data_IF_316800013549
#
_entry.id   IF_316800013549
#
_cell.length_a   1.000
_cell.length_b   1.000
_cell.length_c   1.000
_cell.angle_alpha   90.00
_cell.angle_beta   90.00
_cell.angle_gamma   90.00
#
_symmetry.space_group_name_H-M   'P 1'
#
loop_
_entity.id
_entity.type
_entity.pdbx_description
1 polymer ?
#
# COMPACT_ATOMS: atom_id res chain seq x y z
N UNK A 1 19.76 -10.37 -29.06
CA UNK A 1 18.89 -9.61 -29.79
C UNK A 1 17.09 -10.29 -29.66
N UNK A 2 17.04 -11.37 -28.84
CA UNK A 2 15.59 -11.90 -28.63
C UNK A 2 15.05 -11.12 -27.76
N UNK A 3 16.16 -10.61 -26.83
CA UNK A 3 15.35 -9.93 -25.07
C UNK A 3 14.92 -8.82 -25.11
N UNK A 4 15.69 -7.48 -26.44
CA UNK A 4 15.24 -6.22 -26.78
C UNK A 4 13.80 -6.29 -27.39
N UNK A 5 13.62 -6.74 -28.31
CA UNK A 5 12.31 -7.50 -29.38
C UNK A 5 11.11 -7.25 -28.59
N UNK A 6 11.19 -8.57 -26.97
CA UNK A 6 10.22 -8.76 -26.20
C UNK A 6 9.83 -7.43 -24.62
N UNK A 7 10.79 -6.95 -24.92
CA UNK A 7 10.19 -5.54 -24.41
C UNK A 7 9.61 -3.94 -24.79
N UNK A 8 10.54 -4.41 -26.20
CA UNK A 8 9.91 -3.74 -27.09
C UNK A 8 7.97 -4.06 -27.21
N UNK A 9 7.92 -5.07 -27.52
CA UNK A 9 5.96 -5.61 -27.51
C UNK A 9 5.20 -5.44 -26.68
N UNK A 10 6.19 -5.71 -25.45
CA UNK A 10 4.72 -5.44 -24.20
C UNK A 10 4.85 -3.79 -23.90
N UNK A 11 6.22 -3.16 -24.61
CA UNK A 11 5.79 -1.35 -24.17
C UNK A 11 4.69 -0.79 -24.97
N UNK A 12 4.74 -1.41 -26.67
CA UNK A 12 3.70 -1.28 -27.54
C UNK A 12 2.83 -1.30 -27.17
N UNK A 13 1.81 -2.61 -26.75
CA UNK A 13 0.75 -3.24 -26.28
C UNK A 13 0.05 -2.57 -25.13
N UNK A 14 0.24 -1.28 -24.89
CA UNK A 14 -0.14 -0.87 -23.43
C UNK A 14 -0.60 0.85 -23.57
N UNK A 15 -1.01 1.22 -24.89
CA UNK A 15 -0.97 2.59 -25.24
C UNK A 15 -2.25 3.26 -24.04
N UNK A 16 -2.62 4.51 -24.00
CA UNK A 16 -3.48 5.01 -23.12
C UNK A 16 -4.79 4.47 -23.66
N UNK A 17 -4.83 4.83 -24.86
CA UNK A 17 -6.58 4.59 -25.66
C UNK A 17 -6.81 3.10 -25.39
N UNK A 18 -5.80 2.01 -25.02
CA UNK A 18 -5.59 0.51 -24.66
C UNK A 18 -6.47 0.37 -23.11
N UNK A 19 -5.75 1.47 -22.97
CA UNK A 19 -5.81 0.92 -21.30
C UNK A 19 -7.26 1.58 -21.20
N UNK A 20 -7.96 2.39 -21.86
CA UNK A 20 -9.15 2.63 -21.93
C UNK A 20 -10.43 1.88 -22.22
N UNK A 21 -9.87 1.14 -23.32
CA UNK A 21 -10.85 -0.03 -23.47
C UNK A 21 -10.86 -1.06 -22.50
N UNK A 22 -9.63 -1.19 -21.93
CA UNK A 22 -9.61 -2.60 -20.98
C UNK A 22 -10.42 -1.91 -19.59
N UNK A 23 -10.30 -0.90 -19.14
CA UNK A 23 -11.89 0.03 -18.59
C UNK A 23 -12.83 -0.19 -18.50
N UNK A 24 -13.57 0.44 -19.92
CA UNK A 24 -14.74 0.14 -20.52
C UNK A 24 -14.96 -1.77 -20.35
N UNK A 25 -14.06 -2.40 -21.07
CA UNK A 25 -14.58 -4.15 -20.71
C UNK A 25 -14.55 -4.42 -19.58
N UNK A 26 -13.45 -3.87 -18.24
CA UNK A 26 -13.97 -4.49 -17.23
C UNK A 26 -15.21 -3.89 -16.77
N UNK A 27 -15.73 -2.65 -17.11
CA UNK A 27 -16.78 -1.81 -16.37
C UNK A 27 -18.27 -2.66 -16.61
N UNK A 28 -17.83 -2.58 -18.71
CA UNK A 28 -19.07 -3.88 -18.54
C UNK A 28 -19.02 -5.40 -18.10
N UNK A 29 -18.24 -5.97 -17.74
CA UNK A 29 -18.04 -7.30 -17.21
C UNK A 29 -18.80 -7.20 -15.71
N UNK A 30 -18.61 -5.97 -15.39
CA UNK A 30 -18.65 -6.09 -13.90
C UNK A 30 -20.67 -5.93 -13.99
N UNK A 31 -21.01 -5.83 -15.03
CA UNK A 31 -22.02 -5.71 -15.36
C UNK A 31 -23.16 -4.34 -14.63
N UNK A 32 -24.23 -4.22 -14.42
CA UNK A 32 -24.83 -2.66 -14.25
C UNK A 32 -24.74 -2.51 -12.53
N UNK A 33 -24.13 -1.67 -11.91
CA UNK A 33 -23.61 -1.13 -10.37
C UNK A 33 -24.58 -0.19 -10.23
N UNK A 34 -25.00 -0.27 -8.71
CA UNK A 34 -25.70 1.13 -7.70
C UNK A 34 -24.94 1.17 -6.88
N UNK A 35 -25.86 1.95 -6.15
CA UNK A 35 -25.54 2.55 -4.63
C UNK A 35 -24.10 2.32 -4.45
N UNK A 36 -23.78 1.89 -3.39
CA UNK A 36 -22.06 2.01 -2.75
C UNK A 36 -21.27 1.49 -4.06
N UNK A 37 -22.11 0.75 -4.13
CA UNK A 37 -20.48 -0.48 -6.03
C UNK A 37 -20.60 0.82 -6.59
N UNK A 38 -21.23 1.72 -7.25
CA UNK A 38 -21.45 2.42 -8.10
C UNK A 38 -20.42 3.22 -7.81
N UNK A 39 -20.31 4.09 -6.81
CA UNK A 39 -19.81 5.15 -5.95
C UNK A 39 -18.19 4.52 -6.07
N UNK A 40 -17.92 3.32 -5.64
CA UNK A 40 -16.26 3.04 -5.30
C UNK A 40 -16.35 2.54 -6.30
N UNK A 41 -16.32 2.35 -7.45
CA UNK A 41 -16.08 1.71 -9.01
C UNK A 41 -15.58 2.70 -10.39
N UNK A 42 -15.22 3.88 -9.65
CA UNK A 42 -14.51 5.53 -10.81
C UNK A 42 -13.51 4.18 -11.40
N UNK A 43 -13.40 4.80 -12.38
CA UNK A 43 -12.47 4.92 -13.71
C UNK A 43 -10.57 4.54 -13.04
N UNK A 44 -10.65 5.54 -11.96
CA UNK A 44 -9.32 5.00 -11.30
C UNK A 44 -9.20 3.89 -10.48
N UNK A 45 -10.16 3.56 -10.14
CA UNK A 45 -10.78 2.11 -9.13
C UNK A 45 -10.29 1.23 -10.12
N UNK A 46 -10.98 1.30 -11.22
CA UNK A 46 -11.07 -0.43 -12.35
C UNK A 46 -9.69 0.03 -12.67
N UNK A 47 -8.95 1.19 -12.63
CA UNK A 47 -7.16 1.04 -13.42
C UNK A 47 -6.20 -0.06 -12.08
N UNK A 48 -6.39 0.64 -11.16
CA UNK A 48 -5.65 -0.27 -10.16
C UNK A 48 -6.03 -1.36 -9.99
N UNK A 49 -7.04 -2.08 -10.12
CA UNK A 49 -7.32 -3.38 -10.45
C UNK A 49 -6.67 -4.33 -11.53
N UNK A 50 -6.99 -3.28 -12.56
CA UNK A 50 -6.47 -3.99 -14.10
C UNK A 50 -4.59 -3.76 -13.60
N UNK A 51 -4.34 -2.94 -13.64
CA UNK A 51 -2.45 -2.66 -13.31
C UNK A 51 -2.45 -4.24 -12.35
N UNK A 52 -2.64 -4.23 -11.11
CA UNK A 52 -2.45 -4.97 -10.08
C UNK A 52 -2.53 -6.37 -11.06
N UNK A 53 -3.21 -6.89 -11.73
CA UNK A 53 -3.59 -7.91 -12.49
C UNK A 53 -3.20 -8.09 -13.80
N UNK A 54 -1.99 -7.01 -14.27
CA UNK A 54 -1.14 -6.85 -15.62
C UNK A 54 -2.32 -6.48 -16.61
N UNK A 55 -3.56 -6.06 -16.34
CA UNK A 55 -4.85 -5.40 -17.27
C UNK A 55 -5.12 -6.73 -17.63
N UNK A 56 -5.15 -8.21 -17.11
CA UNK A 56 -6.20 -9.02 -17.65
C UNK A 56 -7.49 -8.32 -16.64
N UNK A 57 -8.84 -8.60 -17.74
CA UNK A 57 -9.73 -7.82 -16.95
C UNK A 57 -10.60 -9.10 -16.35
N UNK A 58 -10.50 -10.60 -16.33
CA UNK A 58 -11.22 -11.77 -15.81
C UNK A 58 -10.56 -11.15 -14.63
N UNK A 59 -9.02 -11.74 -14.33
CA UNK A 59 -8.34 -11.78 -12.58
C UNK A 59 -8.73 -10.59 -11.98
N UNK A 60 -8.82 -9.36 -12.77
CA UNK A 60 -8.96 -7.98 -12.39
C UNK A 60 -10.52 -7.72 -11.66
N UNK A 61 -11.98 -8.62 -12.61
CA UNK A 61 -12.91 -8.84 -12.46
C UNK A 61 -13.18 -9.68 -10.70
N UNK A 62 -12.31 -10.63 -10.95
CA UNK A 62 -12.73 -11.59 -9.44
C UNK A 62 -11.81 -10.76 -8.26
N UNK A 63 -10.79 -10.12 -8.34
CA UNK A 63 -10.28 -9.65 -7.37
C UNK A 63 -11.18 -8.42 -7.17
N UNK A 64 -12.12 -7.57 -7.86
CA UNK A 64 -12.83 -6.48 -7.44
C UNK A 64 -13.95 -6.93 -7.05
N UNK A 65 -14.58 -8.39 -7.69
CA UNK A 65 -15.75 -8.53 -6.75
C UNK A 65 -15.64 -9.41 -5.57
N UNK A 66 -14.16 -9.70 -5.60
CA UNK A 66 -14.07 -10.18 -3.70
C UNK A 66 -13.93 -8.81 -3.19
N UNK A 67 -13.40 -8.10 -3.44
CA UNK A 67 -13.37 -6.67 -2.50
C UNK A 67 -14.74 -6.14 -2.43
N UNK A 68 -15.60 -6.21 -3.53
CA UNK A 68 -17.03 -5.32 -3.22
C UNK A 68 -17.65 -6.03 -2.04
N UNK A 69 -17.60 -7.96 -2.56
CA UNK A 69 -17.75 -8.34 -0.98
C UNK A 69 -17.54 -8.22 0.00
N UNK A 70 -16.33 -7.99 0.53
CA UNK A 70 -15.43 -7.92 1.56
C UNK A 70 -15.91 -6.04 1.84
N UNK A 71 -15.78 -5.30 1.24
CA UNK A 71 -16.43 -3.75 1.60
C UNK A 71 -18.39 -4.48 1.98
N UNK A 72 -18.98 -4.92 1.13
CA UNK A 72 -20.29 -4.80 1.81
C UNK A 72 -20.32 -5.59 3.19
N UNK A 73 -19.68 -6.39 3.51
CA UNK A 73 -19.85 -7.20 5.43
C UNK A 73 -18.94 -6.69 6.20
N UNK A 74 -17.37 -6.29 5.67
CA UNK A 74 -16.48 -5.70 6.58
C UNK A 74 -17.14 -3.91 6.63
N UNK A 75 -17.66 -3.15 5.72
CA UNK A 75 -17.90 -1.83 5.82
C UNK A 75 -16.62 -0.87 6.43
N UNK A 76 -16.12 -0.92 5.67
CA UNK A 76 -14.43 -0.20 6.28
C UNK A 76 -14.86 1.31 6.36
N UNK A 77 -15.47 2.04 5.01
CA UNK A 77 -16.58 3.53 5.37
C UNK A 77 -17.35 3.57 6.41
N UNK A 78 -17.62 2.52 7.14
CA UNK A 78 -18.78 3.00 8.80
C UNK A 78 -17.37 3.52 9.67
N UNK A 79 -16.56 2.64 9.85
CA UNK A 79 -15.37 2.75 10.78
C UNK A 79 -15.67 4.27 11.34
N UNK A 80 -15.74 4.46 12.46
CA UNK A 80 -15.72 5.41 13.14
C UNK A 80 -14.37 6.01 14.38
N UNK A 81 -13.89 6.70 14.89
CA UNK A 81 -12.91 7.12 15.28
C UNK A 81 -13.27 6.64 16.60
N UNK A 82 -14.22 6.87 17.75
CA UNK A 82 -14.67 6.22 18.80
C UNK A 82 -14.32 4.58 19.12
N UNK A 83 -14.56 3.74 17.78
CA UNK A 83 -14.03 2.40 17.61
C UNK A 83 -12.75 2.17 17.98
N UNK A 84 -11.93 2.54 17.45
CA UNK A 84 -10.65 2.48 17.34
C UNK A 84 -9.65 3.07 18.10
N UNK A 85 -9.97 4.15 18.77
CA UNK A 85 -9.25 5.16 19.30
C UNK A 85 -8.19 4.64 20.38
N UNK A 86 -8.65 3.45 20.98
CA UNK A 86 -7.49 2.81 22.18
C UNK A 86 -6.18 2.07 21.10
N UNK A 87 -6.81 1.99 20.07
CA UNK A 87 -5.68 1.60 19.10
C UNK A 87 -4.29 2.66 18.61
N UNK A 88 -4.80 4.02 18.92
CA UNK A 88 -4.78 4.90 18.67
C UNK A 88 -3.70 5.64 19.13
N UNK A 89 -3.48 5.46 21.09
CA UNK A 89 -3.20 6.20 21.46
C UNK A 89 -1.64 6.42 21.69
N UNK A 90 -0.65 5.90 21.46
CA UNK A 90 0.18 5.49 20.99
C UNK A 90 0.81 5.84 19.83
N UNK A 91 -0.03 6.37 18.69
CA UNK A 91 0.32 6.57 17.48
C UNK A 91 1.03 5.25 16.47
N UNK A 92 1.16 4.48 16.79
CA UNK A 92 1.59 3.33 16.30
C UNK A 92 1.21 2.95 14.64
N UNK A 93 0.32 4.02 14.55
CA UNK A 93 -0.05 4.18 12.97
C UNK A 93 -0.73 5.73 13.21
N UNK A 94 -0.33 6.26 12.08
CA UNK A 94 -0.60 7.91 11.93
C UNK A 94 -0.77 8.26 10.45
N UNK A 95 -1.71 9.19 10.22
CA UNK A 95 -1.15 9.94 8.62
C UNK A 95 -0.88 11.30 9.27
N UNK A 96 0.31 11.42 8.62
CA UNK A 96 1.41 13.03 8.77
C UNK A 96 0.39 13.87 8.35
N UNK A 97 0.59 15.00 9.06
CA UNK A 97 0.20 16.58 8.48
C UNK A 97 0.65 17.39 7.16
N UNK A 98 1.91 16.58 6.90
CA UNK A 98 2.44 16.81 5.75
C UNK A 98 2.82 15.81 4.65
N UNK A 99 2.90 16.60 3.30
CA UNK A 99 3.30 15.28 2.17
C UNK A 99 4.07 15.23 1.63
N UNK A 100 4.59 14.04 0.59
CA UNK A 100 5.83 13.65 0.39
C UNK A 100 5.80 14.71 -1.05
N UNK A 101 6.98 15.06 -1.64
CA UNK A 101 7.48 15.85 -2.19
C UNK A 101 6.48 15.57 -4.24
N UNK A 102 5.98 14.50 -4.02
CA UNK A 102 5.24 14.70 -5.13
C UNK A 102 3.47 14.96 -4.71
N UNK A 103 3.30 15.71 -3.53
CA UNK A 103 1.71 15.97 -2.90
C UNK A 103 0.95 14.70 -2.17
N UNK A 104 1.92 13.39 -2.19
CA UNK A 104 1.02 12.10 -1.54
C UNK A 104 1.12 11.96 0.00
N UNK A 105 -0.49 11.84 0.85
CA UNK A 105 -0.07 11.72 1.66
C UNK A 105 0.62 10.92 2.43
N UNK A 106 1.43 11.39 3.18
CA UNK A 106 2.13 9.95 3.96
C UNK A 106 1.24 9.76 5.37
N UNK A 107 1.50 7.82 5.39
CA UNK A 107 1.10 7.40 6.72
C UNK A 107 2.46 6.95 7.26
N UNK A 108 2.38 7.31 8.70
CA UNK A 108 3.35 6.91 9.32
C UNK A 108 3.13 5.56 10.35
N UNK A 109 4.13 4.37 10.10
CA UNK A 109 4.08 3.31 10.92
C UNK A 109 4.89 2.99 11.70
N UNK A 110 4.54 3.15 13.16
CA UNK A 110 5.83 2.67 14.40
C UNK A 110 5.53 1.39 14.88
N UNK A 111 5.88 0.38 14.44
CA UNK A 111 5.73 -0.93 14.46
C UNK A 111 6.05 -1.31 16.55
N UNK A 112 7.18 -0.29 16.78
CA UNK A 112 7.95 -0.40 18.04
C UNK A 112 6.88 0.49 19.14
N UNK A 113 5.57 0.71 18.62
CA UNK A 113 5.09 1.47 19.51
C UNK A 113 3.33 0.50 19.74
N UNK A 114 3.39 -0.27 19.81
CA UNK A 114 2.56 -1.00 19.53
C UNK A 114 1.84 -1.77 21.36
N UNK A 115 0.24 -1.29 21.38
CA UNK A 115 0.06 -0.97 23.01
C UNK A 115 -1.49 -1.89 23.38
N UNK A 116 -1.83 -2.66 22.18
CA UNK A 116 -2.42 -3.61 22.15
C UNK A 116 -2.10 -5.10 21.47
N UNK A 117 -2.94 -6.53 22.01
CA UNK A 117 -2.98 -7.72 21.40
C UNK A 117 -3.99 -8.29 20.47
N UNK A 118 -5.09 -7.54 20.47
CA UNK A 118 -5.72 -7.84 19.50
C UNK A 118 -5.66 -7.70 18.21
N UNK A 119 -5.45 -8.65 17.64
CA UNK A 119 -5.28 -8.86 15.84
C UNK A 119 -6.71 -7.90 15.35
N UNK A 120 -7.80 -8.16 15.53
CA UNK A 120 -8.89 -7.56 14.63
C UNK A 120 -8.89 -6.05 14.73
N UNK A 121 -8.58 -5.12 15.95
CA UNK A 121 -8.63 -3.87 16.30
C UNK A 121 -7.87 -4.03 15.75
N UNK A 122 -6.05 -3.86 15.82
CA UNK A 122 -5.36 -3.28 15.17
C UNK A 122 -5.52 -3.08 13.31
N UNK A 123 -5.90 -4.64 12.93
CA UNK A 123 -6.64 -4.76 11.44
C UNK A 123 -7.27 -3.72 11.27
N UNK A 124 -8.74 -3.44 12.24
CA UNK A 124 -9.70 -2.66 12.34
C UNK A 124 -9.09 -0.91 12.21
N UNK A 125 -8.27 -0.49 12.89
CA UNK A 125 -7.41 0.56 12.73
C UNK A 125 -6.57 0.74 11.90
N UNK A 126 -5.85 0.10 11.31
CA UNK A 126 -5.06 0.08 10.29
C UNK A 126 -6.16 0.49 8.90
N UNK A 127 -7.00 -0.32 8.80
CA UNK A 127 -8.29 0.28 7.42
C UNK A 127 -8.82 1.39 7.68
N UNK A 128 -9.05 1.70 8.96
CA UNK A 128 -9.66 2.76 9.44
C UNK A 128 -8.85 4.05 9.05
N UNK A 129 -7.41 3.90 9.44
CA UNK A 129 -6.57 5.09 8.34
C UNK A 129 -5.93 4.94 7.31
N UNK A 130 -6.21 3.57 6.72
CA UNK A 130 -5.63 3.52 5.20
C UNK A 130 -7.58 4.63 3.99
N UNK A 131 -8.56 4.45 4.76
CA UNK A 131 -9.43 4.65 4.19
C UNK A 131 -9.65 6.72 4.58
N UNK A 132 -8.90 6.67 5.50
CA UNK A 132 -9.08 8.35 6.02
C UNK A 132 -8.09 8.92 5.33
N UNK A 133 -6.30 8.09 4.84
CA UNK A 133 -5.65 8.51 3.97
C UNK A 133 -6.01 8.52 2.69
N UNK A 134 -6.99 7.64 1.81
CA UNK A 134 -7.60 7.80 0.66
C UNK A 134 -8.03 8.80 0.65
N UNK A 135 -8.97 9.32 1.50
CA UNK A 135 -10.18 10.54 1.78
C UNK A 135 -9.05 11.96 1.24
N UNK A 136 -8.29 11.79 1.74
CA UNK A 136 -6.90 13.20 1.94
C UNK A 136 -6.23 12.87 0.71
N UNK A 137 -6.58 11.81 0.27
CA UNK A 137 -5.17 12.38 -1.10
C UNK A 137 -5.95 13.44 -2.14
N UNK A 138 -4.82 14.20 -2.89
CA UNK A 138 -5.09 15.37 -3.57
C UNK A 138 -5.83 14.73 -4.86
N UNK A 139 -6.07 15.88 -5.74
CA UNK A 139 -7.53 15.41 -7.12
C UNK A 139 -6.04 14.66 -7.93
N UNK A 140 -6.41 13.74 -8.51
CA UNK A 140 -5.89 12.87 -9.45
C UNK A 140 -4.76 12.19 -8.82
N UNK A 141 -4.31 12.27 -7.48
CA UNK A 141 -3.82 10.87 -6.96
C UNK A 141 -4.49 10.10 -6.32
N UNK A 142 -3.87 8.46 -6.76
CA UNK A 142 -3.99 7.14 -5.85
C UNK A 142 -3.27 6.50 -5.07
N UNK A 143 -2.28 7.10 -4.82
CA UNK A 143 -1.14 6.33 -4.17
C UNK A 143 -1.20 7.41 -3.07
N UNK A 144 -0.13 6.59 -1.97
CA UNK A 144 -0.01 7.14 -0.55
C UNK A 144 1.67 6.92 -0.39
N UNK A 145 2.90 7.77 0.52
CA UNK A 145 3.68 7.17 0.58
C UNK A 145 3.42 6.87 2.04
N UNK A 146 5.00 5.89 2.35
CA UNK A 146 4.31 4.94 3.77
C UNK A 146 6.25 5.63 4.53
N UNK A 147 5.94 5.53 5.46
CA UNK A 147 6.98 5.88 6.32
C UNK A 147 6.95 4.62 7.89
N UNK A 148 7.63 3.37 7.85
CA UNK A 148 7.68 2.80 8.84
C UNK A 148 8.89 2.25 9.39
N UNK A 149 8.68 3.09 10.98
CA UNK A 149 9.71 3.69 11.99
C UNK A 149 10.32 2.39 12.21
N UNK A 150 11.04 1.36 12.79
CA UNK A 150 11.20 0.43 13.43
C UNK A 150 12.22 0.41 14.36
N UNK A 151 12.17 1.54 15.22
CA UNK A 151 12.74 2.25 16.28
C UNK A 151 12.04 1.59 17.47
N UNK A 152 12.65 0.80 18.24
CA UNK A 152 11.71 0.68 19.41
C UNK A 152 11.11 -1.37 18.71
N UNK A 153 11.25 -1.44 17.97
CA UNK A 153 10.99 -2.57 17.05
C UNK A 153 11.60 -3.88 17.85
N UNK A 154 11.13 -4.95 17.99
CA UNK A 154 11.60 -6.34 18.45
C UNK A 154 10.92 -7.32 18.23
N UNK A 155 11.35 -8.50 17.75
CA UNK A 155 10.85 -9.48 17.24
C UNK A 155 9.60 -10.36 18.54
N UNK A 156 9.86 -10.24 19.56
CA UNK A 156 9.18 -11.26 20.67
C UNK A 156 8.09 -9.90 21.26
N UNK A 157 7.94 -9.14 20.66
CA UNK A 157 7.12 -8.12 21.49
C UNK A 157 5.92 -7.35 21.15
N UNK A 158 5.52 -7.37 19.58
CA UNK A 158 5.07 -6.39 18.68
C UNK A 158 4.08 -6.82 17.98
N UNK A 159 4.48 -6.92 16.99
CA UNK A 159 3.44 -8.09 16.13
C UNK A 159 3.63 -9.73 16.07
N UNK A 160 2.41 -10.01 15.92
CA UNK A 160 2.46 -11.42 15.97
C UNK A 160 2.74 -11.87 14.02
N UNK A 161 3.77 -12.61 13.61
CA UNK A 161 3.52 -13.38 12.56
C UNK A 161 1.71 -13.14 12.09
N UNK A 162 0.93 -13.94 12.33
CA UNK A 162 -0.22 -14.03 12.04
C UNK A 162 -0.84 -12.87 11.56
N UNK A 163 -1.09 -11.58 12.76
CA UNK A 163 -1.48 -10.16 12.56
C UNK A 163 -0.82 -9.52 10.92
N UNK A 164 0.79 -9.89 11.16
CA UNK A 164 1.27 -9.53 9.67
C UNK A 164 1.00 -9.88 8.09
N UNK A 165 0.44 -11.32 8.73
CA UNK A 165 0.11 -11.80 7.31
C UNK A 165 -1.35 -11.98 7.08
N UNK A 166 -2.19 -11.51 7.91
CA UNK A 166 -3.33 -10.82 8.14
C UNK A 166 -3.68 -9.51 7.00
N UNK A 167 -2.63 -8.27 7.37
CA UNK A 167 -2.54 -7.18 6.98
C UNK A 167 -1.81 -7.25 5.51
N UNK A 168 -1.43 -8.00 5.28
CA UNK A 168 -0.77 -8.01 4.06
C UNK A 168 -1.70 -8.60 3.05
N UNK A 169 -3.11 -9.59 3.49
CA UNK A 169 -3.70 -10.28 2.52
C UNK A 169 -4.54 -9.06 2.67
N UNK A 170 -4.99 -8.20 3.51
CA UNK A 170 -5.97 -6.95 3.31
C UNK A 170 -5.42 -6.29 2.09
N UNK A 171 -4.25 -5.76 2.25
CA UNK A 171 -3.12 -4.80 1.94
C UNK A 171 -3.32 -4.93 0.15
N UNK A 172 -2.94 -6.54 -0.22
CA UNK A 172 -2.69 -7.21 -1.70
C UNK A 172 -4.09 -7.37 -2.41
N UNK A 173 -5.35 -7.64 -1.46
CA UNK A 173 -6.36 -7.99 -2.33
C UNK A 173 -7.51 -7.14 -1.67
N UNK A 174 -7.52 -5.99 -1.50
CA UNK A 174 -8.76 -4.96 -1.11
C UNK A 174 -8.07 -3.45 -1.40
N UNK A 175 -6.82 -3.37 -1.23
CA UNK A 175 -6.11 -2.06 -1.57
C UNK A 175 -4.94 -2.06 -2.53
N UNK A 176 -5.38 -2.65 -3.84
CA UNK A 176 -3.98 -2.94 -4.42
C UNK A 176 -3.84 -1.88 -5.04
N UNK A 177 -2.75 -1.00 -5.70
CA UNK A 177 -2.04 -0.42 -6.21
C UNK A 177 -2.03 0.89 -5.54
N UNK A 178 -2.18 1.27 -3.71
CA UNK A 178 -2.34 2.29 -3.16
C UNK A 178 -0.86 2.26 -2.70
N UNK A 179 0.25 1.57 -2.52
CA UNK A 179 1.76 2.41 -2.06
C UNK A 179 1.76 2.74 -3.39
N UNK A 180 2.63 3.91 -3.08
CA UNK A 180 3.59 4.29 -4.16
C UNK A 180 5.43 4.43 -3.64
N UNK A 181 5.50 4.44 -2.22
CA UNK A 181 6.81 4.45 -2.31
C UNK A 181 6.97 4.03 0.04
N UNK A 182 7.50 3.14 0.35
CA UNK A 182 7.91 2.66 1.81
C UNK A 182 9.16 2.99 1.65
N UNK A 183 9.45 4.08 2.88
CA UNK A 183 10.69 3.87 3.76
C UNK A 183 10.48 3.05 5.12
N UNK A 184 11.61 2.25 4.99
CA UNK A 184 11.99 1.18 6.28
C UNK A 184 13.04 2.45 6.79
N UNK A 185 12.49 2.40 7.96
CA UNK A 185 13.65 3.63 8.71
C UNK A 185 13.83 2.72 10.25
N UNK A 186 15.25 2.89 10.11
CA UNK A 186 16.08 1.87 11.12
C UNK A 186 16.14 0.04 11.28
N UNK A 187 15.43 -0.39 10.31
CA UNK A 187 14.66 -1.70 10.38
C UNK A 187 15.78 -2.85 11.05
N UNK A 188 15.57 -3.60 12.28
CA UNK A 188 16.71 -4.65 12.68
C UNK A 188 17.22 -5.03 11.18
N UNK A 189 18.61 -5.50 11.13
CA UNK A 189 19.37 -6.05 10.51
C UNK A 189 19.63 -6.77 9.46
N UNK A 190 18.82 -7.79 10.52
CA UNK A 190 18.14 -9.58 9.84
C UNK A 190 16.94 -9.00 9.18
N UNK A 191 16.15 -7.77 9.10
CA UNK A 191 15.08 -7.69 8.22
C UNK A 191 16.05 -7.31 6.85
N UNK A 192 16.77 -7.34 6.60
CA UNK A 192 17.30 -7.43 5.06
C UNK A 192 17.64 -8.18 4.53
N UNK A 193 18.33 -9.32 5.30
CA UNK A 193 17.72 -11.00 4.86
C UNK A 193 16.78 -11.37 4.57
N UNK A 194 15.60 -10.97 5.30
CA UNK A 194 14.14 -11.40 5.39
C UNK A 194 13.97 -11.24 4.12
N UNK A 195 13.62 -9.75 3.90
CA UNK A 195 13.45 -8.99 2.96
C UNK A 195 14.05 -9.39 1.25
N UNK A 196 14.98 -9.81 1.13
CA UNK A 196 15.57 -10.62 0.25
C UNK A 196 14.72 -11.38 -0.19
N UNK A 197 14.20 -12.62 0.83
CA UNK A 197 13.73 -13.61 0.78
C UNK A 197 12.04 -12.97 0.05
N UNK A 198 11.49 -12.39 0.90
CA UNK A 198 10.08 -11.92 1.13
C UNK A 198 9.95 -11.50 -1.03
N UNK A 199 11.07 -10.85 -1.27
CA UNK A 199 11.22 -9.79 -2.44
C UNK A 199 10.94 -11.11 -3.28
N UNK A 200 11.00 -12.35 -3.55
CA UNK A 200 10.94 -12.96 -5.06
C UNK A 200 9.52 -13.15 -4.44
N UNK A 201 8.07 -13.52 -3.70
CA UNK A 201 6.76 -13.57 -3.82
C UNK A 201 6.35 -12.34 -4.37
N UNK A 202 7.25 -11.00 -3.96
CA UNK A 202 6.55 -9.65 -4.30
C UNK A 202 6.58 -9.13 -5.58
N UNK A 203 5.78 -8.70 -6.24
CA UNK A 203 5.82 -8.28 -8.09
C UNK A 203 6.98 -7.44 -8.11
N UNK A 204 7.58 -7.32 -9.04
CA UNK A 204 8.96 -6.76 -9.12
C UNK A 204 8.49 -5.33 -9.08
N UNK A 205 7.45 -4.22 -9.35
CA UNK A 205 7.27 -3.13 -8.91
C UNK A 205 6.96 -3.05 -7.63
N UNK A 206 6.33 -3.77 -6.83
CA UNK A 206 6.17 -3.24 -5.95
C UNK A 206 7.43 -3.71 -4.58
N UNK A 207 8.42 -4.31 -4.99
CA UNK A 207 9.72 -4.53 -4.60
C UNK A 207 10.53 -3.36 -4.77
N UNK A 208 10.43 -2.59 -6.06
CA UNK A 208 11.39 -1.76 -6.08
C UNK A 208 11.04 -0.25 -5.27
N UNK A 209 9.49 -0.49 -4.81
CA UNK A 209 9.11 0.45 -4.21
C UNK A 209 8.98 0.97 -2.80
N UNK A 210 9.93 -0.33 -1.96
CA UNK A 210 10.57 -0.60 -0.63
C UNK A 210 12.02 0.16 -0.68
N UNK A 211 12.12 1.21 0.66
CA UNK A 211 13.66 1.64 0.28
C UNK A 211 14.37 1.56 2.05
N UNK A 212 15.47 0.87 2.37
CA UNK A 212 16.03 1.18 3.66
C UNK A 212 16.49 2.58 3.95
N UNK A 213 16.51 2.73 4.85
CA UNK A 213 16.89 3.74 5.41
C UNK A 213 17.12 3.78 6.83
N UNK A 214 18.92 3.71 7.04
CA UNK A 214 19.61 3.77 7.90
C UNK A 214 19.93 4.85 8.93
N UNK A 215 19.68 5.16 10.35
CA UNK A 215 20.39 6.58 10.51
C UNK A 215 21.75 6.56 10.72
N UNK A 216 22.66 7.51 10.56
CA UNK A 216 24.39 7.45 10.49
C UNK A 216 24.60 7.51 11.80
N UNK A 217 25.41 6.43 12.41
CA UNK A 217 26.17 6.96 13.73
C UNK A 217 26.84 7.77 13.13
N UNK A 218 26.63 9.23 13.99
CA UNK A 218 27.60 9.91 13.96
C UNK A 218 28.83 9.77 14.77
N UNK A 219 29.67 9.33 14.06
CA UNK A 219 31.03 8.82 14.78
C UNK A 219 31.63 7.98 13.81
N UNK A 220 31.45 7.99 12.42
CA UNK A 220 32.96 7.68 11.45
C UNK A 220 31.82 8.66 10.29
N UNK A 221 32.89 9.31 10.18
CA UNK A 221 32.71 10.25 8.76
C UNK A 221 33.48 9.73 7.85
N UNK A 222 32.98 8.94 6.81
CA UNK A 222 33.42 8.08 5.66
C UNK A 222 32.71 8.21 4.11
N UNK A 223 33.77 9.46 3.53
CA UNK A 223 33.02 9.84 2.46
C UNK A 223 32.22 9.00 1.46
N UNK A 224 31.37 9.40 1.47
CA UNK A 224 30.47 8.90 0.30
C UNK A 224 28.70 9.40 0.95
N UNK A 225 28.12 9.96 1.47
CA UNK A 225 26.98 10.69 1.84
C UNK A 225 25.99 11.22 0.75
N UNK A 226 24.85 10.58 -0.13
CA UNK A 226 24.05 11.52 -0.77
C UNK A 226 23.77 12.52 0.28
N UNK A 227 24.34 13.30 0.13
CA UNK A 227 23.77 15.28 0.73
C UNK A 227 22.18 15.39 0.24
N UNK A 228 21.12 15.15 0.77
CA UNK A 228 19.93 15.94 0.64
C UNK A 228 19.80 17.49 0.96
N UNK A 229 20.27 17.80 -0.12
CA UNK A 229 20.06 19.53 0.29
C UNK A 229 18.82 19.59 -0.25
N UNK A 230 17.97 20.71 0.49
CA UNK A 230 16.67 21.20 0.62
C UNK A 230 17.10 22.17 -0.26
N UNK A 231 16.04 22.19 -1.44
CA UNK A 231 15.91 23.36 -2.04
C UNK A 231 14.41 22.88 -2.15
#
# INVERSE_FOLDING_TARGET
MFLLRRQTQNQQENGPAQQDAKVAELREALGPLSGRRLKYCTDACLRRYLEARNWNVDKSKKMLEETLKWRSTYKPEEIRWAEVAHEGETGKVSRANFHDRLGRTVLILRPGMQNTASPEDNIKHLVYLLENAILNLSEGQEQMSWLIDFTGFSLGTNLSPKTARDIIHILQNHYPERLAIAFLFNPPRIFQAFYKAVKYFLDPKTAQKVKFVYPNNKGQCGADEITLRHR
#
